data_IF_957966945075
#
_entry.id   IF_957966945075
#
_cell.length_a   1.000
_cell.length_b   1.000
_cell.length_c   1.000
_cell.angle_alpha   90.00
_cell.angle_beta   90.00
_cell.angle_gamma   90.00
#
_symmetry.space_group_name_H-M   'P 1'
#
loop_
_entity.id
_entity.type
_entity.pdbx_description
1 polymer ?
#
# COMPACT_ATOMS: atom_id res chain seq x y z
N UNK A 1 -15.59 32.79 -19.41
CA UNK A 1 -13.82 31.89 -19.14
C UNK A 1 -13.97 31.70 -17.68
N UNK A 2 -14.43 30.22 -17.43
CA UNK A 2 -14.68 30.08 -16.23
C UNK A 2 -12.98 29.24 -15.18
N UNK A 3 -12.34 29.92 -15.22
CA UNK A 3 -11.08 28.97 -15.07
C UNK A 3 -11.16 28.51 -13.44
N UNK A 4 -11.56 26.80 -13.60
CA UNK A 4 -11.88 25.68 -12.19
C UNK A 4 -10.72 25.80 -11.59
N UNK A 5 -10.27 26.37 -10.29
CA UNK A 5 -9.09 26.33 -9.45
C UNK A 5 -9.37 24.50 -9.14
N UNK A 6 -8.30 24.11 -10.05
CA UNK A 6 -7.97 22.85 -9.54
C UNK A 6 -7.38 22.97 -8.19
N UNK A 7 -7.82 22.54 -7.15
CA UNK A 7 -7.45 22.31 -6.20
C UNK A 7 -6.04 21.50 -5.94
N UNK A 8 -5.02 22.16 -5.38
CA UNK A 8 -3.67 21.76 -5.82
C UNK A 8 -3.66 19.90 -5.37
N UNK A 9 -3.67 19.18 -6.19
CA UNK A 9 -1.97 17.91 -5.66
C UNK A 9 -1.33 18.34 -5.22
N UNK A 10 -1.03 18.40 -3.64
CA UNK A 10 0.25 18.81 -3.04
C UNK A 10 1.57 18.53 -3.63
N UNK A 11 2.09 19.51 -3.74
CA UNK A 11 3.56 19.06 -4.77
C UNK A 11 3.79 17.94 -3.79
N UNK A 12 4.11 16.59 -4.22
CA UNK A 12 5.43 15.41 -4.50
C UNK A 12 6.41 16.00 -3.57
N UNK A 13 7.20 15.77 -2.66
CA UNK A 13 8.38 16.16 -1.94
C UNK A 13 9.43 15.32 -3.05
N UNK A 14 9.07 14.59 -3.82
CA UNK A 14 10.09 14.03 -4.59
C UNK A 14 9.60 13.42 -5.64
N UNK A 15 10.08 12.74 -6.99
CA UNK A 15 10.22 12.17 -8.08
C UNK A 15 9.73 10.42 -7.84
N UNK A 16 8.81 10.19 -8.43
CA UNK A 16 8.77 8.47 -8.37
C UNK A 16 10.02 8.00 -9.11
N UNK A 17 10.18 7.01 -8.61
CA UNK A 17 11.66 6.21 -9.03
C UNK A 17 13.22 6.71 -7.77
N UNK A 18 12.89 8.12 -7.44
CA UNK A 18 14.09 8.47 -6.12
C UNK A 18 14.39 7.30 -5.16
N UNK A 19 15.27 7.63 -4.94
CA UNK A 19 16.23 6.41 -3.56
C UNK A 19 16.20 8.03 -2.50
N UNK A 20 15.92 7.17 -1.12
CA UNK A 20 15.93 7.61 -0.11
C UNK A 20 16.01 6.54 1.19
N UNK A 21 16.42 6.98 2.36
CA UNK A 21 16.45 6.10 3.35
C UNK A 21 14.95 5.79 3.46
N UNK A 22 14.24 4.52 4.44
CA UNK A 22 13.63 4.27 5.07
C UNK A 22 12.48 5.61 6.13
N UNK A 23 13.47 5.98 6.53
CA UNK A 23 13.21 6.73 7.49
C UNK A 23 12.68 8.23 7.32
N UNK A 24 13.11 8.65 5.72
CA UNK A 24 12.76 9.77 4.75
C UNK A 24 11.73 9.29 3.98
N UNK A 25 10.92 8.24 3.79
CA UNK A 25 10.34 7.03 2.63
C UNK A 25 8.76 7.40 3.88
N UNK A 26 8.45 7.26 5.16
CA UNK A 26 8.00 7.08 6.13
C UNK A 26 7.74 8.90 6.60
N UNK A 27 8.43 9.61 6.63
CA UNK A 27 8.24 11.02 7.00
C UNK A 27 7.57 11.32 5.44
N UNK A 28 8.19 10.89 4.13
CA UNK A 28 7.15 11.15 2.95
C UNK A 28 5.55 11.30 3.50
N UNK A 29 5.29 9.51 3.44
CA UNK A 29 4.39 8.80 3.73
C UNK A 29 3.19 9.62 4.46
N UNK A 30 3.70 10.17 5.58
CA UNK A 30 2.68 10.55 7.14
C UNK A 30 2.68 11.80 6.86
N UNK A 31 3.89 12.48 6.31
CA UNK A 31 3.32 14.10 6.31
C UNK A 31 3.04 14.85 5.29
N UNK A 32 2.67 14.00 4.30
CA UNK A 32 2.54 14.82 2.83
C UNK A 32 1.31 13.94 2.22
N UNK A 33 0.70 14.60 1.28
CA UNK A 33 -0.80 14.42 0.18
C UNK A 33 -0.05 13.16 -0.61
N UNK A 34 -1.03 12.71 -0.67
CA UNK A 34 -0.72 11.28 -1.77
C UNK A 34 -0.07 9.64 -1.43
N UNK A 35 -0.49 8.62 -2.03
CA UNK A 35 0.18 7.27 -1.54
C UNK A 35 0.98 7.08 -2.01
N UNK A 36 1.88 6.30 -1.50
CA UNK A 36 3.54 5.56 -1.80
C UNK A 36 3.75 4.51 -1.64
N UNK A 37 4.37 3.43 -2.70
CA UNK A 37 4.93 2.47 -1.54
C UNK A 37 6.52 2.76 -1.96
N UNK A 38 7.27 2.14 -1.36
CA UNK A 38 8.10 2.25 -0.74
C UNK A 38 8.78 0.55 -0.65
N UNK A 39 9.87 0.12 -1.54
CA UNK A 39 10.86 -1.08 -1.39
C UNK A 39 12.02 -0.79 -2.14
N UNK A 40 13.05 -1.46 -1.35
CA UNK A 40 14.39 -1.52 -2.12
C UNK A 40 15.19 -0.26 -1.84
N UNK A 41 15.06 0.96 -1.04
CA UNK A 41 15.60 2.20 -0.91
C UNK A 41 14.73 3.34 -2.03
N UNK A 42 13.48 2.79 -2.79
CA UNK A 42 13.23 3.78 -3.85
C UNK A 42 11.41 3.80 -3.53
N UNK A 43 11.06 5.17 -3.77
CA UNK A 43 9.46 5.36 -3.38
C UNK A 43 8.37 5.25 -4.87
N UNK A 44 7.68 5.05 -5.02
CA UNK A 44 6.81 4.78 -5.76
C UNK A 44 5.43 5.53 -5.53
N UNK A 45 5.17 7.14 -6.04
CA UNK A 45 4.14 7.62 -5.58
C UNK A 45 2.48 7.13 -7.02
N UNK A 46 1.82 7.09 -5.93
CA UNK A 46 0.26 6.96 -6.90
C UNK A 46 0.21 8.33 -7.98
N UNK A 47 -0.18 7.92 -9.00
CA UNK A 47 -0.28 8.94 -10.45
C UNK A 47 -1.57 8.74 -10.30
N UNK A 48 -1.84 10.05 -11.59
CA UNK A 48 -2.92 10.07 -12.00
C UNK A 48 -3.82 9.20 -12.58
N UNK A 49 -4.93 8.65 -11.74
CA UNK A 49 -5.26 6.93 -12.24
C UNK A 49 -4.65 5.86 -12.07
N UNK A 50 -3.77 5.75 -11.35
CA UNK A 50 -2.49 4.90 -10.67
C UNK A 50 -2.42 4.86 -9.23
N UNK A 51 -2.51 3.78 -8.54
CA UNK A 51 -2.61 3.43 -7.22
C UNK A 51 -0.63 3.33 -7.20
N UNK A 52 -0.41 3.53 -5.98
CA UNK A 52 1.57 3.26 -6.34
C UNK A 52 1.80 1.87 -6.34
N UNK A 53 0.99 0.58 -6.18
CA UNK A 53 1.10 -0.59 -6.40
C UNK A 53 1.11 -0.67 -7.90
N UNK A 54 0.46 0.14 -8.49
CA UNK A 54 0.52 -0.15 -9.56
C UNK A 54 1.71 0.69 -10.68
N UNK A 55 1.78 1.73 -9.67
CA UNK A 55 3.53 2.35 -10.65
C UNK A 55 4.07 1.29 -10.20
N UNK A 56 4.68 1.03 -9.13
CA UNK A 56 5.72 -0.17 -8.92
C UNK A 56 5.56 -1.25 -9.77
N UNK A 57 4.39 -1.88 -9.62
CA UNK A 57 4.43 -3.00 -10.87
C UNK A 57 4.68 -2.58 -11.90
N UNK A 58 4.59 -1.78 -12.68
CA UNK A 58 4.51 -1.66 -13.85
C UNK A 58 6.47 -0.61 -13.89
N UNK A 59 6.77 -0.18 -13.32
CA UNK A 59 8.50 -0.18 -13.22
C UNK A 59 9.38 -1.49 -12.82
N UNK A 60 8.80 -2.20 -11.80
CA UNK A 60 9.70 -3.16 -12.20
C UNK A 60 9.08 -4.84 -12.71
N UNK A 61 8.13 -4.86 -13.68
CA UNK A 61 8.07 -5.70 -14.39
C UNK A 61 8.91 -6.73 -14.62
N UNK A 62 10.01 -5.93 -15.16
CA UNK A 62 11.20 -6.54 -15.99
C UNK A 62 12.09 -6.74 -15.11
N UNK A 63 12.19 -6.37 -13.93
CA UNK A 63 13.35 -6.54 -12.98
C UNK A 63 13.36 -7.78 -12.42
N UNK A 64 14.40 -8.16 -11.91
CA UNK A 64 14.38 -9.41 -10.90
C UNK A 64 13.90 -9.39 -9.48
N UNK A 65 12.61 -9.66 -9.57
CA UNK A 65 11.90 -8.95 -7.81
C UNK A 65 12.01 -10.09 -7.28
N UNK A 66 12.96 -11.33 -7.25
CA UNK A 66 12.96 -12.36 -5.99
C UNK A 66 13.84 -11.64 -4.84
N UNK A 67 14.30 -10.66 -4.91
CA UNK A 67 15.45 -9.94 -3.70
C UNK A 67 14.73 -9.21 -2.90
N UNK A 68 13.19 -8.68 -3.64
CA UNK A 68 12.39 -7.93 -2.79
C UNK A 68 11.37 -8.42 -1.55
N UNK A 69 12.12 -8.41 -0.60
CA UNK A 69 11.28 -9.02 0.72
C UNK A 69 10.08 -8.63 1.68
N UNK A 70 10.57 -7.23 1.10
CA UNK A 70 10.26 -5.93 1.98
C UNK A 70 9.04 -4.84 1.40
N UNK A 71 7.70 -4.56 1.64
CA UNK A 71 6.93 -3.35 0.71
C UNK A 71 6.46 -2.92 1.74
N UNK A 72 6.74 -1.36 1.50
CA UNK A 72 6.12 -0.26 2.48
C UNK A 72 4.83 0.60 2.15
N UNK A 73 3.76 0.37 2.13
CA UNK A 73 2.47 1.18 1.98
C UNK A 73 1.88 2.14 2.44
N UNK A 74 1.67 2.99 2.14
CA UNK A 74 1.54 4.48 3.02
C UNK A 74 -0.51 3.51 3.45
N UNK A 75 -1.10 3.57 2.35
CA UNK A 75 -2.49 2.84 2.63
C UNK A 75 -2.16 1.59 2.08
N UNK A 76 -3.49 0.24 2.62
CA UNK A 76 -3.69 -0.60 2.21
C UNK A 76 -4.63 -0.27 0.89
N UNK A 77 -3.77 -1.66 -0.08
CA UNK A 77 -3.83 -1.59 -1.36
C UNK A 77 -5.50 -2.15 -1.23
N UNK A 78 -6.27 -1.45 -2.03
CA UNK A 78 -7.81 -1.87 -2.70
C UNK A 78 -7.55 -3.39 -3.05
N UNK A 79 -8.85 -3.65 -3.18
CA UNK A 79 -8.96 -5.43 -3.92
C UNK A 79 -8.28 -5.31 -4.76
N UNK A 80 -8.46 -4.68 -6.10
CA UNK A 80 -7.79 -4.91 -7.36
C UNK A 80 -6.56 -4.65 -7.22
N UNK A 81 -5.74 -3.88 -6.67
CA UNK A 81 -3.90 -3.73 -5.92
C UNK A 81 -3.56 -4.72 -5.39
N UNK A 82 -4.42 -5.25 -4.56
CA UNK A 82 -4.54 -6.80 -3.64
C UNK A 82 -4.29 -7.96 -4.79
N UNK A 83 -5.08 -7.90 -5.55
CA UNK A 83 -4.42 -9.40 -6.57
C UNK A 83 -3.77 -8.74 -7.92
N UNK A 84 -3.38 -7.95 -7.92
CA UNK A 84 -2.16 -7.32 -9.02
C UNK A 84 -0.57 -7.62 -8.24
N UNK A 85 -0.42 -7.29 -6.71
CA UNK A 85 0.31 -7.54 -6.04
C UNK A 85 0.66 -9.08 -6.03
N UNK A 86 -0.69 -10.02 -5.66
CA UNK A 86 -0.68 -11.15 -5.81
C UNK A 86 0.36 -11.86 -6.84
N UNK A 87 0.00 -11.17 -7.76
CA UNK A 87 0.41 -11.83 -9.25
C UNK A 87 1.53 -11.34 -9.78
N UNK A 88 1.59 -10.26 -9.19
CA UNK A 88 3.09 -9.84 -9.75
C UNK A 88 4.54 -10.60 -8.61
N UNK A 89 3.68 -11.19 -7.41
CA UNK A 89 4.45 -11.57 -6.64
C UNK A 89 4.14 -13.36 -6.48
N UNK A 90 3.83 -13.72 -7.76
CA UNK A 90 2.78 -15.01 -7.69
C UNK A 90 4.02 -16.69 -7.55
N UNK A 91 5.17 -16.44 -7.90
CA UNK A 91 6.01 -17.45 -7.52
C UNK A 91 6.22 -17.80 -5.90
N UNK A 92 6.16 -18.81 -5.51
CA UNK A 92 5.59 -19.08 -4.04
C UNK A 92 6.96 -19.10 -3.08
N UNK A 93 8.05 -18.33 -4.11
CA UNK A 93 9.33 -18.46 -2.98
C UNK A 93 9.49 -16.68 -2.27
N UNK A 94 8.72 -16.02 -2.72
CA UNK A 94 9.04 -14.49 -2.77
C UNK A 94 7.60 -14.00 -2.07
N UNK A 95 6.94 -13.91 -1.44
CA UNK A 95 5.58 -13.18 -1.02
C UNK A 95 6.44 -12.14 0.16
N UNK A 96 6.67 -10.77 -0.25
CA UNK A 96 7.31 -9.66 0.47
C UNK A 96 6.58 -9.61 2.10
N UNK A 97 7.15 -9.56 3.03
CA UNK A 97 6.63 -8.78 4.12
C UNK A 97 5.61 -7.43 3.92
N UNK A 98 4.95 -7.10 3.77
CA UNK A 98 3.63 -5.55 3.64
C UNK A 98 3.55 -5.37 4.92
N UNK A 99 4.14 -3.95 4.98
CA UNK A 99 3.87 -2.83 5.86
C UNK A 99 3.14 -1.54 5.80
N UNK A 100 2.15 -1.31 5.92
CA UNK A 100 0.79 -0.76 5.48
C UNK A 100 0.92 0.46 6.93
N UNK A 101 1.04 1.27 6.52
CA UNK A 101 0.88 2.30 6.90
C UNK A 101 -0.74 2.93 7.70
N UNK A 102 -1.91 2.55 6.97
CA UNK A 102 -3.38 2.63 6.92
C UNK A 102 -4.23 1.99 6.49
N UNK A 103 -5.25 1.60 6.85
CA UNK A 103 -6.36 0.74 6.78
C UNK A 103 -6.86 1.79 5.20
N UNK A 104 -7.20 1.68 3.88
CA UNK A 104 -7.90 1.96 3.19
C UNK A 104 -9.37 1.49 2.74
N UNK A 105 -10.11 2.47 3.42
CA UNK A 105 -11.83 1.85 3.71
C UNK A 105 -12.64 1.83 2.29
N UNK A 106 -11.98 2.68 0.70
CA UNK A 106 -12.51 2.86 -0.43
C UNK A 106 -13.59 4.23 -0.23
N UNK A 107 -13.64 4.80 -1.22
CA UNK A 107 -14.76 5.01 -1.70
C UNK A 107 -16.21 4.60 -2.18
N UNK A 108 -17.40 4.71 -1.64
CA UNK A 108 -18.57 4.03 -2.21
C UNK A 108 -19.17 2.49 -1.66
N UNK A 109 -19.08 2.43 -0.52
CA UNK A 109 -19.19 0.69 -0.16
C UNK A 109 -17.66 -0.53 -0.35
N UNK A 110 -16.66 -0.13 -0.91
CA UNK A 110 -15.71 -0.70 -1.55
C UNK A 110 -15.30 -1.11 0.06
N UNK A 111 -15.51 -0.97 1.38
CA UNK A 111 -14.59 -1.74 2.53
C UNK A 111 -14.32 -3.23 2.35
N UNK A 112 -15.64 -3.67 2.33
CA UNK A 112 -15.92 -4.74 2.57
C UNK A 112 -14.95 -5.48 1.55
N UNK A 113 -14.69 -5.63 0.34
CA UNK A 113 -13.98 -5.65 -0.89
C UNK A 113 -12.63 -5.67 -0.63
N UNK A 114 -12.51 -4.60 -0.29
CA UNK A 114 -11.10 -4.00 0.19
C UNK A 114 -10.67 -4.87 1.48
N UNK A 115 -11.12 -5.19 2.59
CA UNK A 115 -11.28 -6.21 3.43
C UNK A 115 -10.43 -7.47 3.03
N UNK A 116 -11.49 -8.11 1.76
CA UNK A 116 -11.35 -9.32 1.46
C UNK A 116 -10.16 -9.54 0.32
N UNK A 117 -9.72 -8.26 -0.13
CA UNK A 117 -8.29 -8.29 -1.06
C UNK A 117 -7.07 -8.35 0.00
N UNK A 118 -7.10 -7.75 1.11
CA UNK A 118 -5.81 -8.27 2.32
C UNK A 118 -6.03 -9.73 3.35
N UNK A 119 -7.53 -9.86 2.95
CA UNK A 119 -7.75 -11.20 3.46
C UNK A 119 -6.98 -12.29 2.09
N UNK A 120 -7.14 -11.92 0.90
CA UNK A 120 -7.08 -12.94 -0.05
C UNK A 120 -5.48 -12.54 0.04
N UNK A 121 -4.51 -11.49 0.28
CA UNK A 121 -3.14 -11.70 0.28
C UNK A 121 -2.60 -12.10 1.20
N UNK A 122 -3.12 -12.37 2.84
CA UNK A 122 -2.81 -13.58 4.04
C UNK A 122 -2.73 -14.78 3.17
N UNK A 123 -3.77 -15.17 2.63
CA UNK A 123 -3.94 -16.43 2.52
C UNK A 123 -3.09 -16.86 1.00
N UNK A 124 -2.47 -16.10 0.47
CA UNK A 124 -1.51 -16.20 -0.98
C UNK A 124 -0.11 -16.30 -0.22
N UNK A 125 -0.49 -16.26 1.32
CA UNK A 125 1.39 -16.05 1.92
C UNK A 125 2.26 -14.88 2.26
N UNK A 126 1.24 -13.80 1.89
CA UNK A 126 1.89 -12.44 2.30
C UNK A 126 1.94 -12.17 3.57
N UNK A 127 2.71 -11.72 4.78
CA UNK A 127 2.55 -11.50 5.78
C UNK A 127 2.14 -9.71 5.56
N UNK A 128 1.22 -9.16 6.78
CA UNK A 128 0.79 -8.03 6.70
C UNK A 128 0.76 -7.63 7.95
N UNK A 129 1.65 -6.47 8.37
CA UNK A 129 1.88 -5.70 9.13
C UNK A 129 1.75 -4.14 9.39
N UNK A 130 1.38 -3.40 10.40
CA UNK A 130 1.51 -1.91 10.91
C UNK A 130 2.92 -1.28 10.72
N UNK A 131 2.78 0.02 9.64
CA UNK A 131 4.25 0.26 9.53
C UNK A 131 4.61 1.40 10.60
N UNK A 132 4.92 0.90 11.67
CA UNK A 132 5.48 1.32 12.88
C UNK A 132 6.76 2.85 12.42
N UNK A 133 5.67 4.01 12.92
CA UNK A 133 6.87 5.05 12.88
C UNK A 133 6.01 6.13 13.79
N UNK A 134 6.81 7.16 14.53
CA UNK A 134 6.43 7.91 15.61
C UNK A 134 5.46 9.19 14.41
N UNK A 135 5.69 9.12 13.48
CA UNK A 135 4.29 10.14 12.53
C UNK A 135 3.38 9.41 12.33
N UNK A 136 2.93 7.94 12.46
CA UNK A 136 1.94 7.13 11.83
C UNK A 136 0.96 7.41 12.80
N UNK A 137 -0.14 8.50 12.70
CA UNK A 137 -1.29 8.63 13.66
C UNK A 137 -1.62 7.44 13.52
N UNK A 138 -2.11 6.58 12.50
CA UNK A 138 -3.26 5.19 11.92
C UNK A 138 -2.41 4.31 12.77
N UNK A 139 -1.37 3.87 13.16
CA UNK A 139 -0.37 2.66 13.23
C UNK A 139 -1.36 1.84 14.30
N UNK A 140 -2.04 1.95 15.34
CA UNK A 140 -2.59 1.46 16.63
C UNK A 140 -3.85 1.12 15.64
N UNK A 141 -4.94 1.78 14.97
CA UNK A 141 -5.78 1.32 14.29
C UNK A 141 -5.58 0.27 13.45
N UNK A 142 -4.50 0.63 12.11
CA UNK A 142 -4.26 -0.51 11.42
C UNK A 142 -3.64 -1.34 12.09
N UNK A 143 -3.11 -1.83 13.49
CA UNK A 143 -2.24 -3.09 13.90
C UNK A 143 -3.53 -3.98 14.33
N UNK A 144 -4.36 -3.05 14.83
CA UNK A 144 -5.45 -3.59 15.58
C UNK A 144 -6.53 -4.71 14.37
N UNK A 145 -6.81 -3.79 13.12
CA UNK A 145 -7.70 -4.16 12.32
C UNK A 145 -6.57 -5.71 11.33
N UNK A 146 -5.63 -5.10 11.06
CA UNK A 146 -4.91 -6.98 10.85
C UNK A 146 -4.84 -7.89 11.61
N UNK A 147 -4.54 -7.41 12.71
CA UNK A 147 -5.29 -8.91 13.36
C UNK A 147 -6.05 -9.47 13.63
N UNK A 148 -7.23 -8.59 13.45
CA UNK A 148 -8.60 -9.08 13.48
C UNK A 148 -9.74 -9.17 12.49
N UNK A 149 -8.67 -8.85 10.88
CA UNK A 149 -8.91 -9.38 9.79
C UNK A 149 -9.64 -10.65 9.31
N UNK A 150 -9.35 -11.81 10.32
CA UNK A 150 -10.38 -12.91 10.00
C UNK A 150 -11.11 -13.05 11.34
N UNK A 151 -11.13 -12.28 12.21
CA UNK A 151 -12.21 -12.46 13.28
C UNK A 151 -13.75 -12.07 12.86
N UNK A 152 -14.19 -12.09 11.58
CA UNK A 152 -15.23 -11.26 11.26
C UNK A 152 -15.41 -12.51 10.24
N UNK A 153 -15.73 -13.53 9.97
CA UNK A 153 -16.66 -14.47 9.33
C UNK A 153 -17.48 -15.12 9.83
N UNK A 154 -19.06 -15.00 9.74
CA UNK A 154 -19.81 -15.40 10.14
C UNK A 154 -19.84 -15.92 11.66
N UNK A 155 -21.15 -15.71 12.64
CA UNK A 155 -21.66 -16.30 13.67
C UNK A 155 -22.88 -17.22 12.86
N UNK A 156 -23.05 -18.28 12.32
CA UNK A 156 -23.61 -19.37 11.40
C UNK A 156 -24.34 -19.54 12.56
N UNK A 157 -25.83 -19.04 12.72
CA UNK A 157 -27.24 -19.87 12.69
C UNK A 157 -27.80 -20.22 11.92
#
# INVERSE_FOLDING_TARGET
MYTKNVKGSGKRPVATGSRCSLDEAAHYAFTNSGTLLYARGTIYWSEEYKHAEEVFIDMTRDEDIRNIKIIWIKNSPCCWCADKLIEHFSKKYNKPTVYIGKIWSGAYGDADSNKEGLRKMKRNGFELLAWKHYKNKDEYETREYLRNIDSYSCIVN
#
